data_IF_038977541630
#
_entry.id   IF_038977541630
#
_cell.length_a   1.000
_cell.length_b   1.000
_cell.length_c   1.000
_cell.angle_alpha   90.00
_cell.angle_beta   90.00
_cell.angle_gamma   90.00
#
_symmetry.space_group_name_H-M   'P 1'
#
loop_
_entity.id
_entity.type
_entity.pdbx_description
1 polymer ?
#
# COMPACT_ATOMS: atom_id res chain seq x y z
N UNK A 1 -28.77 74.43 -10.13
CA UNK A 1 -28.37 73.42 -8.93
C UNK A 1 -28.44 72.32 -9.13
N UNK A 2 -27.70 71.62 -8.52
CA UNK A 2 -26.92 70.38 -8.86
C UNK A 2 -28.18 68.79 -9.28
N UNK A 3 -27.81 67.99 -9.75
CA UNK A 3 -28.30 66.77 -10.47
C UNK A 3 -28.18 65.90 -8.75
N UNK A 4 -28.94 65.17 -8.34
CA UNK A 4 -28.80 64.00 -7.70
C UNK A 4 -28.45 62.72 -8.08
N UNK A 5 -27.28 61.62 -8.02
CA UNK A 5 -27.04 60.89 -7.69
C UNK A 5 -27.03 59.39 -7.50
N UNK A 6 -28.01 58.91 -7.25
CA UNK A 6 -27.84 57.38 -6.79
C UNK A 6 -27.43 56.77 -7.03
N UNK A 7 -25.84 56.52 -5.47
CA UNK A 7 -25.12 55.38 -5.92
C UNK A 7 -26.02 53.76 -5.27
N UNK A 8 -26.01 52.76 -5.98
CA UNK A 8 -26.88 51.70 -5.77
C UNK A 8 -25.05 50.76 -5.21
N UNK A 9 -24.81 51.03 -4.00
CA UNK A 9 -23.59 49.99 -3.86
C UNK A 9 -24.22 48.55 -4.03
N UNK A 10 -23.28 47.99 -4.95
CA UNK A 10 -23.41 45.92 -5.27
C UNK A 10 -22.40 45.80 -4.14
N UNK A 11 -22.85 44.99 -2.74
CA UNK A 11 -22.21 44.12 -2.33
C UNK A 11 -21.32 42.88 -2.44
N UNK A 12 -20.46 43.42 -3.22
CA UNK A 12 -19.74 41.87 -3.63
C UNK A 12 -19.85 40.86 -2.29
N UNK A 13 -20.89 39.83 -2.58
CA UNK A 13 -20.44 38.64 -1.57
C UNK A 13 -19.50 37.37 -2.20
N UNK A 14 -18.27 37.72 -1.25
CA UNK A 14 -16.70 37.26 -1.35
C UNK A 14 -17.72 35.86 -1.48
N UNK A 15 -17.63 34.91 -2.26
CA UNK A 15 -17.69 33.54 -2.26
C UNK A 15 -16.22 33.09 -1.81
N UNK A 16 -16.77 32.83 -0.37
CA UNK A 16 -15.76 31.94 0.49
C UNK A 16 -15.85 30.67 -0.18
N UNK A 17 -14.41 30.43 -0.85
CA UNK A 17 -14.49 28.96 -0.95
C UNK A 17 -13.67 28.52 -0.07
N UNK A 18 -14.69 27.70 0.68
CA UNK A 18 -14.34 26.67 2.01
C UNK A 18 -13.27 26.05 1.21
N UNK A 19 -12.04 25.89 1.22
CA UNK A 19 -11.10 24.54 0.81
C UNK A 19 -12.02 23.80 2.10
N UNK A 20 -12.22 22.85 1.55
CA UNK A 20 -12.53 21.79 2.84
C UNK A 20 -10.97 21.17 3.17
N UNK A 21 -10.17 21.28 4.16
CA UNK A 21 -9.82 20.93 4.66
C UNK A 21 -10.26 19.87 5.40
N UNK A 22 -10.16 18.86 4.99
CA UNK A 22 -10.33 17.43 5.20
C UNK A 22 -8.91 16.72 5.27
N UNK A 23 -8.21 17.27 6.43
CA UNK A 23 -7.09 16.12 7.17
C UNK A 23 -7.57 15.06 7.42
N UNK A 24 -8.12 14.19 6.12
CA UNK A 24 -8.49 12.62 6.20
C UNK A 24 -7.38 12.41 6.00
N UNK A 25 -6.72 11.33 7.39
CA UNK A 25 -5.67 10.51 7.23
C UNK A 25 -5.55 9.71 6.61
N UNK A 26 -4.90 9.75 5.32
CA UNK A 26 -3.98 9.29 4.11
C UNK A 26 -4.00 7.63 4.96
N UNK A 27 -4.99 6.91 5.21
CA UNK A 27 -4.75 5.09 5.84
C UNK A 27 -3.46 4.67 5.59
N UNK A 28 -2.82 4.49 4.25
CA UNK A 28 -2.15 3.70 3.75
C UNK A 28 -0.88 4.59 4.36
N UNK A 29 -0.46 5.71 4.23
CA UNK A 29 0.14 6.43 4.81
C UNK A 29 0.96 6.20 6.69
N UNK A 30 0.05 6.18 7.18
CA UNK A 30 -0.31 5.12 8.44
C UNK A 30 0.86 4.09 8.44
N UNK A 31 0.03 2.94 7.85
CA UNK A 31 0.29 1.11 7.20
C UNK A 31 1.83 1.79 6.80
N UNK A 32 2.48 2.50 6.16
CA UNK A 32 3.45 2.72 5.68
C UNK A 32 4.53 3.60 6.13
N UNK A 33 4.10 4.22 7.32
CA UNK A 33 5.11 4.52 8.25
C UNK A 33 5.09 3.72 9.25
N UNK A 34 4.30 3.08 10.01
CA UNK A 34 4.24 1.77 10.51
C UNK A 34 5.40 0.83 10.01
N UNK A 35 5.09 0.07 8.78
CA UNK A 35 6.06 -0.72 8.15
C UNK A 35 7.64 -0.57 8.37
N UNK A 36 7.85 0.70 8.39
CA UNK A 36 9.20 1.62 7.86
C UNK A 36 10.02 1.48 9.36
N UNK A 37 9.26 1.14 10.14
CA UNK A 37 10.09 0.80 11.88
C UNK A 37 10.52 -0.55 11.87
N UNK A 38 9.95 -1.35 10.86
CA UNK A 38 10.70 -2.65 10.02
C UNK A 38 11.72 -3.08 9.83
N UNK A 39 12.12 -2.10 8.91
CA UNK A 39 13.34 -1.88 8.28
C UNK A 39 14.35 -2.54 8.37
N UNK A 40 14.97 -3.46 8.30
CA UNK A 40 16.39 -4.20 8.85
C UNK A 40 15.76 -5.41 9.19
N UNK A 41 14.68 -5.99 9.59
CA UNK A 41 14.15 -6.94 10.50
C UNK A 41 14.44 -8.16 9.40
N UNK A 42 15.32 -9.26 9.92
CA UNK A 42 15.57 -10.18 9.42
C UNK A 42 15.42 -11.30 9.56
N UNK A 43 15.51 -12.59 8.87
CA UNK A 43 15.06 -13.76 9.61
C UNK A 43 16.30 -14.15 10.46
N UNK A 44 16.10 -15.03 12.02
CA UNK A 44 17.15 -15.79 12.29
C UNK A 44 16.82 -17.21 12.56
N UNK A 45 17.83 -17.56 11.90
CA UNK A 45 17.43 -19.56 11.70
C UNK A 45 17.39 -19.92 10.02
N UNK A 46 16.95 -18.27 9.26
CA UNK A 46 16.91 -19.26 7.99
C UNK A 46 15.29 -19.99 8.10
N UNK A 47 14.96 -20.12 6.97
CA UNK A 47 13.24 -20.73 6.44
C UNK A 47 12.13 -19.52 7.62
N UNK A 48 11.84 -18.41 6.92
CA UNK A 48 11.19 -17.65 7.11
C UNK A 48 10.87 -17.44 8.68
N UNK A 49 12.33 -17.72 9.34
CA UNK A 49 11.98 -17.81 10.98
C UNK A 49 12.70 -16.64 11.75
N UNK A 50 12.24 -16.32 13.09
CA UNK A 50 12.94 -15.02 13.74
C UNK A 50 12.06 -14.64 14.86
N UNK A 51 11.62 -14.37 15.84
CA UNK A 51 11.04 -13.32 16.96
C UNK A 51 9.81 -12.85 16.31
N UNK A 52 10.50 -11.79 15.40
CA UNK A 52 9.40 -10.89 15.00
C UNK A 52 8.50 -11.26 13.75
N UNK A 53 9.26 -12.07 13.12
CA UNK A 53 8.79 -12.92 11.78
C UNK A 53 7.14 -13.77 12.33
N UNK A 54 7.95 -14.54 13.09
CA UNK A 54 7.23 -15.90 13.80
C UNK A 54 6.02 -14.93 14.80
N UNK A 55 6.04 -14.26 15.71
CA UNK A 55 4.78 -13.07 15.73
C UNK A 55 3.86 -12.53 14.80
N UNK A 56 4.38 -11.92 13.85
CA UNK A 56 3.72 -11.81 12.79
C UNK A 56 2.81 -12.98 11.85
N UNK A 57 3.65 -14.33 11.87
CA UNK A 57 3.08 -15.19 11.14
C UNK A 57 1.64 -15.58 12.50
N UNK A 58 1.70 -15.99 13.59
CA UNK A 58 0.82 -16.06 14.18
C UNK A 58 -0.06 -15.36 14.89
N UNK A 59 0.09 -14.05 15.04
CA UNK A 59 -0.91 -12.81 14.97
C UNK A 59 -1.96 -13.28 12.84
N UNK A 60 -1.46 -13.88 12.38
CA UNK A 60 -1.98 -14.09 11.04
C UNK A 60 -2.58 -15.39 11.30
N UNK A 61 -3.17 -16.29 12.52
CA UNK A 61 -3.20 -17.64 12.23
C UNK A 61 -2.31 -18.53 11.23
N UNK A 62 -1.19 -18.16 10.60
CA UNK A 62 -0.30 -19.02 9.96
C UNK A 62 0.90 -19.75 10.59
N UNK A 63 1.07 -20.84 9.86
CA UNK A 63 2.23 -21.38 11.11
C UNK A 63 3.39 -20.79 10.89
N UNK A 64 3.95 -21.03 12.19
CA UNK A 64 5.79 -20.37 12.27
C UNK A 64 6.05 -21.02 11.06
N UNK A 65 7.37 -19.93 10.53
CA UNK A 65 8.25 -20.56 9.22
C UNK A 65 6.98 -20.19 7.80
N UNK A 66 6.38 -19.93 8.00
CA UNK A 66 5.13 -19.40 6.87
C UNK A 66 5.55 -18.32 6.13
N UNK A 67 5.79 -17.99 4.56
CA UNK A 67 6.12 -16.62 3.91
C UNK A 67 5.53 -15.71 4.71
N UNK A 68 6.36 -14.53 4.76
CA UNK A 68 5.29 -13.43 6.31
C UNK A 68 5.48 -12.02 5.20
N UNK A 69 5.60 -11.80 3.84
CA UNK A 69 5.24 -11.04 2.96
C UNK A 69 3.78 -10.12 3.48
N UNK A 70 2.44 -11.14 2.90
CA UNK A 70 1.45 -10.81 3.95
C UNK A 70 1.05 -10.16 5.16
N UNK A 71 1.66 -11.70 5.99
CA UNK A 71 1.62 -11.49 7.24
C UNK A 71 1.93 -9.79 8.08
N UNK A 72 3.41 -9.57 7.33
CA UNK A 72 4.05 -8.29 8.17
C UNK A 72 3.06 -7.33 7.98
N UNK A 73 2.51 -7.13 6.36
CA UNK A 73 1.65 -6.57 6.12
C UNK A 73 0.54 -5.97 7.06
N UNK A 74 -0.16 -7.47 7.15
CA UNK A 74 -1.11 -7.31 8.22
C UNK A 74 -0.93 -6.95 9.65
N UNK A 75 0.35 -7.18 10.35
CA UNK A 75 0.67 -7.27 11.03
C UNK A 75 0.65 -5.18 11.06
N UNK A 76 1.52 -4.47 10.50
CA UNK A 76 1.57 -3.54 10.41
C UNK A 76 0.34 -2.65 9.70
N UNK A 77 -1.01 -2.71 9.32
CA UNK A 77 -2.61 -2.48 9.00
C UNK A 77 -2.83 -2.74 10.70
N UNK A 78 -2.39 -3.83 11.10
CA UNK A 78 -3.63 -3.81 12.40
C UNK A 78 -2.45 -2.91 13.60
N UNK A 79 -1.54 -2.48 13.34
CA UNK A 79 -0.79 -1.53 14.59
C UNK A 79 -1.05 -0.24 14.25
N UNK A 80 -1.46 0.15 12.95
CA UNK A 80 -1.25 1.43 12.45
C UNK A 80 -2.71 1.50 12.53
N UNK A 81 -3.76 1.15 12.01
CA UNK A 81 -4.85 1.50 12.17
C UNK A 81 -6.08 0.96 13.24
N UNK A 82 -5.95 0.03 13.82
CA UNK A 82 -6.66 -0.57 14.79
C UNK A 82 -7.65 -0.60 14.57
N UNK A 83 -8.69 0.20 14.98
CA UNK A 83 -10.15 0.18 14.58
C UNK A 83 -10.53 1.34 13.74
N UNK A 84 -9.44 1.61 12.82
CA UNK A 84 -10.01 2.32 11.42
C UNK A 84 -9.40 1.54 10.36
N UNK A 85 -9.03 0.38 10.76
CA UNK A 85 -9.14 0.04 9.46
C UNK A 85 -10.52 -0.55 8.59
N UNK A 86 -9.88 -0.37 7.29
CA UNK A 86 -11.15 -0.41 6.46
C UNK A 86 -11.90 -1.61 6.67
N UNK A 87 -13.20 -1.39 6.36
CA UNK A 87 -14.26 -2.53 6.74
C UNK A 87 -14.81 -3.77 5.09
N UNK A 88 -13.81 -2.92 4.09
CA UNK A 88 -13.81 -3.94 3.12
C UNK A 88 -12.59 -4.96 2.60
N UNK A 89 -11.25 -4.32 3.67
CA UNK A 89 -10.44 -5.39 3.93
C UNK A 89 -10.15 -6.10 4.93
N UNK A 90 -9.67 -7.27 4.33
CA UNK A 90 -9.65 -8.31 5.18
C UNK A 90 -8.16 -8.83 4.93
N UNK A 91 -7.74 -8.58 6.43
CA UNK A 91 -6.64 -8.63 6.71
C UNK A 91 -5.63 -9.72 6.54
N UNK A 92 -5.68 -10.20 5.34
CA UNK A 92 -5.00 -11.84 4.92
C UNK A 92 -3.51 -11.76 5.34
N UNK A 93 -2.69 -13.50 5.51
CA UNK A 93 -1.73 -14.04 4.87
C UNK A 93 -1.39 -14.36 3.46
N UNK A 94 -2.45 -13.70 2.67
CA UNK A 94 -1.80 -14.20 1.21
C UNK A 94 -2.30 -12.66 0.61
N UNK A 95 -1.41 -12.79 -0.44
CA UNK A 95 -1.61 -11.24 -0.89
C UNK A 95 -2.81 -11.01 -2.21
N UNK A 96 -3.16 -12.12 -2.67
CA UNK A 96 -4.29 -12.50 -3.62
C UNK A 96 -5.65 -11.87 -2.62
N UNK A 97 -5.81 -12.23 -1.73
CA UNK A 97 -7.10 -11.41 -1.19
C UNK A 97 -7.27 -9.95 -1.05
N UNK A 98 -6.12 -9.59 -0.78
CA UNK A 98 -5.75 -8.23 -0.82
C UNK A 98 -6.21 -7.39 -2.29
N UNK A 99 -5.33 -8.05 -3.06
CA UNK A 99 -6.19 -7.34 -4.81
C UNK A 99 -7.33 -7.74 -4.70
N UNK A 100 -8.36 -9.10 -4.63
CA UNK A 100 -9.28 -9.42 -4.78
C UNK A 100 -10.09 -8.28 -3.50
N UNK A 101 -10.00 -7.44 -2.98
CA UNK A 101 -10.77 -7.14 -1.77
C UNK A 101 -10.45 -5.32 -2.38
N UNK A 102 -9.47 -4.75 -2.67
CA UNK A 102 -9.51 -4.03 -3.56
C UNK A 102 -10.16 -3.91 -4.54
N UNK A 103 -10.24 -4.86 -5.66
CA UNK A 103 -10.81 -4.82 -6.75
C UNK A 103 -12.67 -3.99 -6.40
N UNK A 104 -12.86 -5.12 -5.50
CA UNK A 104 -14.25 -5.18 -5.14
C UNK A 104 -14.25 -4.38 -4.50
N UNK A 105 -13.83 -3.33 -3.74
CA UNK A 105 -13.84 -2.29 -2.96
C UNK A 105 -13.72 -0.77 -4.34
N UNK A 106 -13.19 -1.17 -5.31
CA UNK A 106 -12.96 -0.12 -6.18
C UNK A 106 -11.94 0.62 -5.94
N UNK A 107 -10.73 -0.22 -5.24
CA UNK A 107 -9.74 1.08 -4.75
C UNK A 107 -8.23 0.41 -5.58
N UNK A 108 -8.55 -0.49 -6.37
CA UNK A 108 -7.80 -1.21 -7.07
C UNK A 108 -7.28 -0.44 -8.46
N UNK A 109 -6.05 -0.52 -8.78
CA UNK A 109 -5.42 0.44 -9.95
C UNK A 109 -4.46 -1.04 -10.72
N UNK A 110 -5.33 -1.70 -11.50
CA UNK A 110 -4.04 -2.38 -12.56
C UNK A 110 -2.80 -1.79 -12.95
N UNK A 111 -2.00 -2.86 -12.98
CA UNK A 111 -0.45 -2.19 -13.96
C UNK A 111 -0.93 -1.88 -15.10
N UNK A 112 -1.65 -2.08 -16.03
CA UNK A 112 -1.86 -1.51 -17.20
C UNK A 112 -2.44 -0.06 -16.96
N UNK A 113 -3.04 0.43 -16.14
CA UNK A 113 -3.66 1.37 -15.59
C UNK A 113 -2.66 2.52 -15.13
N UNK A 114 -1.97 1.89 -14.28
CA UNK A 114 -0.56 2.73 -13.37
C UNK A 114 0.44 2.73 -14.82
N UNK A 115 0.46 2.32 -15.71
CA UNK A 115 1.57 2.63 -16.62
C UNK A 115 1.10 3.00 -17.73
N UNK A 116 -0.55 3.74 -17.87
CA UNK A 116 -0.65 4.63 -18.56
C UNK A 116 -0.60 6.07 -17.99
N UNK A 117 -0.84 5.99 -16.95
CA UNK A 117 -0.94 7.12 -15.53
C UNK A 117 -0.01 6.44 -14.25
N UNK A 118 1.18 6.95 -14.40
CA UNK A 118 1.51 7.10 -13.37
C UNK A 118 1.54 7.75 -11.63
N UNK A 119 1.09 8.70 -11.95
CA UNK A 119 0.60 9.14 -11.01
C UNK A 119 -0.74 8.85 -10.56
N UNK A 120 -1.52 8.00 -10.55
CA UNK A 120 -2.57 7.20 -9.80
C UNK A 120 -1.53 6.80 -8.91
N UNK A 121 -0.39 6.15 -8.98
CA UNK A 121 0.00 5.06 -7.78
C UNK A 121 1.05 6.44 -7.00
N UNK A 122 0.60 6.18 -6.11
CA UNK A 122 0.71 7.44 -4.43
C UNK A 122 1.75 6.17 -3.49
N UNK A 123 2.63 7.31 -2.35
CA UNK A 123 2.64 6.53 -1.46
C UNK A 123 1.70 5.78 -0.36
N UNK A 124 1.88 4.69 0.18
CA UNK A 124 0.71 4.26 1.00
C UNK A 124 0.07 3.18 0.05
N UNK A 125 -0.02 3.43 -0.92
CA UNK A 125 -1.13 2.10 -1.56
C UNK A 125 -0.22 0.33 -1.18
N UNK A 126 -0.55 -0.03 -1.45
CA UNK A 126 -0.12 -1.85 -1.70
C UNK A 126 0.07 -2.27 -2.75
N UNK A 127 1.11 -2.74 -3.22
CA UNK A 127 1.36 -3.24 -4.76
C UNK A 127 1.40 -5.09 -4.27
N UNK A 128 0.64 -5.59 -5.67
CA UNK A 128 0.75 -6.88 -5.66
C UNK A 128 1.40 -7.48 -6.94
N UNK A 129 2.44 -8.45 -7.00
CA UNK A 129 2.66 -9.32 -8.06
C UNK A 129 3.02 -10.65 -8.23
N UNK A 130 3.22 -10.94 -9.24
CA UNK A 130 3.45 -12.54 -8.86
C UNK A 130 5.04 -12.81 -8.73
N UNK A 131 5.65 -13.66 -7.64
CA UNK A 131 6.89 -14.51 -7.80
C UNK A 131 6.98 -16.14 -7.74
N UNK A 132 5.85 -16.70 -8.62
CA UNK A 132 6.32 -17.40 -9.50
C UNK A 132 7.19 -18.09 -10.24
N UNK A 133 7.98 -19.08 -9.83
CA UNK A 133 9.12 -19.19 -10.90
C UNK A 133 8.90 -20.82 -12.24
N UNK A 134 8.92 -19.96 -13.29
CA UNK A 134 8.79 -20.63 -14.32
C UNK A 134 9.33 -22.33 -14.48
N UNK A 135 8.56 -22.82 -14.57
CA UNK A 135 8.82 -24.72 -14.26
C UNK A 135 8.63 -25.11 -12.84
N UNK A 136 8.57 -24.57 -12.10
CA UNK A 136 8.19 -25.12 -10.61
C UNK A 136 6.74 -24.66 -10.05
N UNK A 137 5.89 -25.78 -10.00
CA UNK A 137 4.65 -26.10 -9.80
C UNK A 137 4.07 -25.64 -8.57
N UNK A 138 5.25 -25.69 -7.74
CA UNK A 138 5.41 -25.64 -6.15
C UNK A 138 5.41 -24.14 -5.83
N UNK A 139 5.53 -23.30 -6.62
CA UNK A 139 5.48 -21.72 -6.90
C UNK A 139 4.34 -21.11 -7.73
N UNK A 140 3.65 -22.13 -8.22
CA UNK A 140 2.10 -21.67 -8.89
C UNK A 140 1.17 -20.84 -7.90
N UNK A 141 1.36 -19.16 -7.52
CA UNK A 141 0.68 -18.57 -7.28
C UNK A 141 1.31 -18.08 -5.72
N UNK A 142 2.78 -17.95 -5.78
CA UNK A 142 3.30 -17.49 -4.98
C UNK A 142 3.47 -15.59 -5.01
N UNK A 143 1.92 -15.08 -4.82
CA UNK A 143 1.80 -13.91 -4.90
C UNK A 143 2.59 -13.29 -3.71
N UNK A 144 3.04 -11.91 -3.71
CA UNK A 144 3.84 -11.04 -3.01
C UNK A 144 3.37 -9.46 -3.03
N UNK A 145 3.21 -9.07 -1.99
CA UNK A 145 2.81 -7.76 -1.73
C UNK A 145 4.15 -6.84 -1.47
N UNK A 146 3.66 -5.53 -1.54
CA UNK A 146 4.83 -4.43 -0.65
C UNK A 146 3.46 -3.42 -0.43
N UNK A 147 4.69 -2.57 -0.01
CA UNK A 147 4.06 -0.95 -0.02
C UNK A 147 4.58 0.24 -0.81
N UNK A 148 3.94 0.98 -1.31
CA UNK A 148 4.56 1.85 -2.70
C UNK A 148 5.37 3.10 -1.22
N UNK A 149 6.58 3.11 -1.39
CA UNK A 149 7.26 3.78 -0.13
C UNK A 149 7.51 5.39 -0.44
N UNK A 150 7.76 5.51 -2.03
CA UNK A 150 7.64 6.86 -2.59
C UNK A 150 7.25 7.14 -4.07
N UNK A 151 6.65 8.21 -4.45
CA UNK A 151 6.62 8.07 -5.56
C UNK A 151 7.37 7.59 -6.64
N UNK A 152 6.22 7.20 -7.88
CA UNK A 152 7.08 6.70 -9.23
C UNK A 152 7.81 7.52 -10.17
N UNK A 153 9.40 7.20 -10.44
CA UNK A 153 10.25 8.42 -10.83
C UNK A 153 10.59 7.23 -11.94
N UNK A 154 10.73 7.57 -13.38
CA UNK A 154 11.04 7.28 -14.45
C UNK A 154 10.59 5.74 -14.76
N UNK A 155 9.23 5.61 -13.99
CA UNK A 155 8.87 4.01 -14.43
C UNK A 155 9.46 3.12 -13.12
N UNK A 156 9.62 3.64 -12.68
CA UNK A 156 10.21 3.10 -11.29
C UNK A 156 9.37 3.70 -9.84
N UNK A 157 9.34 2.57 -8.40
CA UNK A 157 8.86 3.02 -7.53
C UNK A 157 9.86 2.83 -6.36
N UNK A 158 9.83 3.19 -4.86
CA UNK A 158 10.72 2.68 -4.07
C UNK A 158 9.47 1.73 -2.96
N UNK A 159 9.45 -0.10 -2.93
CA UNK A 159 8.95 -0.29 -2.21
C UNK A 159 9.38 -1.20 -0.95
N UNK A 160 8.57 -1.19 0.11
CA UNK A 160 8.94 -1.19 1.29
C UNK A 160 8.34 -2.91 1.37
N UNK A 161 8.75 -3.86 1.71
CA UNK A 161 8.52 -5.10 1.73
C UNK A 161 9.13 -5.83 2.77
N UNK A 162 8.26 -6.90 3.10
CA UNK A 162 8.37 -8.13 3.67
C UNK A 162 8.99 -9.20 3.39
N UNK A 163 9.62 -10.40 3.53
CA UNK A 163 10.03 -11.28 2.98
C UNK A 163 10.80 -10.71 1.88
N UNK A 164 11.41 -10.13 1.61
CA UNK A 164 12.31 -9.84 0.15
C UNK A 164 13.93 -9.70 0.84
N UNK A 165 14.83 -9.96 -0.76
CA UNK A 165 16.26 -9.65 -0.41
C UNK A 165 16.22 -10.57 -1.37
N UNK A 166 17.88 -10.86 -1.20
CA UNK A 166 18.33 -11.73 -2.06
C UNK A 166 17.89 -13.23 -2.22
N UNK A 167 17.69 -13.33 -0.76
CA UNK A 167 17.30 -14.73 -0.73
C UNK A 167 15.69 -14.52 -0.06
N UNK A 168 15.21 -13.78 0.08
CA UNK A 168 13.88 -13.53 0.72
C UNK A 168 14.18 -13.62 2.15
N UNK A 169 14.54 -13.19 3.04
CA UNK A 169 15.36 -12.95 4.08
C UNK A 169 14.36 -11.89 5.37
N UNK A 170 14.47 -10.53 4.62
CA UNK A 170 14.82 -9.32 5.21
C UNK A 170 13.27 -8.45 4.45
N UNK A 171 13.14 -7.84 5.32
CA UNK A 171 12.67 -6.59 5.10
C UNK A 171 13.03 -5.40 5.10
N UNK A 172 12.76 -4.94 3.93
CA UNK A 172 14.02 -3.65 3.47
C UNK A 172 12.99 -2.82 2.19
N UNK A 173 13.91 -2.10 2.07
CA UNK A 173 13.32 -1.18 0.29
C UNK A 173 13.62 -1.33 -0.91
N UNK A 174 13.07 -1.59 -1.85
CA UNK A 174 13.65 -2.33 -3.07
C UNK A 174 13.23 -1.42 -4.27
N UNK A 175 13.78 -0.74 -5.05
CA UNK A 175 13.33 -0.23 -6.49
C UNK A 175 12.52 -1.49 -7.49
N UNK A 176 11.00 -1.28 -7.40
CA UNK A 176 10.49 -1.87 -8.34
C UNK A 176 9.90 -0.95 -9.88
N UNK A 177 9.88 -2.15 -10.89
CA UNK A 177 9.39 -1.29 -12.31
C UNK A 177 7.64 -1.37 -12.20
N UNK A 178 7.68 -0.50 -13.11
CA UNK A 178 6.00 -0.38 -13.59
C UNK A 178 6.37 -1.40 -15.13
N UNK A 179 7.29 -1.60 -15.52
CA UNK A 179 6.96 -2.36 -16.85
C UNK A 179 7.20 -3.83 -16.24
N UNK A 180 7.49 -4.51 -15.10
CA UNK A 180 7.44 -5.65 -14.82
C UNK A 180 6.00 -6.40 -15.37
N UNK A 181 6.47 -7.42 -15.78
CA UNK A 181 5.34 -8.70 -16.47
C UNK A 181 4.32 -9.08 -15.08
N UNK A 182 4.85 -9.19 -14.02
CA UNK A 182 4.55 -10.22 -13.34
C UNK A 182 3.85 -9.13 -12.26
N UNK A 183 3.52 -7.63 -12.29
CA UNK A 183 3.37 -6.59 -11.53
C UNK A 183 1.57 -6.96 -11.76
N UNK A 184 0.54 -7.46 -11.03
CA UNK A 184 -0.73 -7.04 -10.84
C UNK A 184 -1.45 -5.72 -11.10
N UNK A 185 -0.77 -5.16 -10.15
CA UNK A 185 -1.60 -3.85 -10.00
C UNK A 185 -1.15 -3.20 -8.53
N UNK A 186 -2.15 -2.53 -7.95
CA UNK A 186 -1.78 -1.66 -6.45
C UNK A 186 -3.44 -1.59 -5.83
N UNK A 187 -3.48 -1.67 -4.58
CA UNK A 187 -4.47 -0.80 -4.00
C UNK A 187 -4.59 -0.12 -2.66
N UNK A 188 -5.90 0.79 -2.59
CA UNK A 188 -5.62 1.84 -2.05
C UNK A 188 -6.47 1.42 -0.84
N UNK A 189 -6.03 1.95 0.28
CA UNK A 189 -6.75 1.76 2.01
C UNK A 189 -7.85 2.38 1.94
N UNK A 190 -8.36 3.74 0.95
CA UNK A 190 -9.03 5.22 1.26
C UNK A 190 -9.93 4.57 0.29
#
# INVERSE_FOLDING_TARGET
>A
MKPWHWFLGLVGIGALVTRKSSAQRDLGMLVLEEGRKHVGTRESGGHNRGPVIDSWNTDNGTAVGSNYCANAIAAWVRAALGALQPRWLTVSPTARVWMSDAQRAGTWVSAARARQDPSLVRPGMFAVWDRSQQGKPETAWWGHIGLVNGAIVSGSWPSLEANSGPTGEETLVWSRTLSDPKLYGFGSFS
#
